data_IF_143493386279
#
_entry.id   IF_143493386279
#
_cell.length_a   1.000
_cell.length_b   1.000
_cell.length_c   1.000
_cell.angle_alpha   90.00
_cell.angle_beta   90.00
_cell.angle_gamma   90.00
#
_symmetry.space_group_name_H-M   'P 1'
#
loop_
_entity.id
_entity.type
_entity.pdbx_description
1 polymer ?
#
# COMPACT_ATOMS: atom_id res chain seq x y z
N UNK A 1 -17.88 -14.08 -5.04
CA UNK A 1 -15.88 -13.48 -4.70
C UNK A 1 -15.35 -14.47 -4.95
N UNK A 2 -14.54 -14.60 -5.02
CA UNK A 2 -13.53 -15.88 -5.61
C UNK A 2 -12.28 -16.33 -4.28
N UNK A 3 -12.05 -15.13 -3.24
CA UNK A 3 -11.88 -15.23 -1.97
C UNK A 3 -12.95 -14.69 -0.59
N UNK A 4 -13.18 -15.85 -1.03
CA UNK A 4 -14.80 -16.06 0.39
C UNK A 4 -13.99 -16.38 1.69
N UNK A 5 -12.37 -16.81 1.81
CA UNK A 5 -11.85 -16.63 3.26
C UNK A 5 -11.21 -15.69 3.69
N UNK A 6 -11.29 -14.65 2.75
CA UNK A 6 -10.78 -13.33 3.32
C UNK A 6 -12.04 -12.55 4.15
N UNK A 7 -11.39 -11.67 4.64
CA UNK A 7 -12.38 -10.41 5.09
C UNK A 7 -11.35 -9.34 4.37
N UNK A 8 -12.37 -8.72 4.13
CA UNK A 8 -11.87 -7.60 3.23
C UNK A 8 -12.20 -6.07 4.04
N UNK A 9 -11.26 -5.40 5.06
CA UNK A 9 -11.35 -4.41 5.63
C UNK A 9 -10.82 -3.60 4.41
N UNK A 10 -11.70 -2.05 3.91
CA UNK A 10 -11.26 -1.23 3.03
C UNK A 10 -10.55 0.07 3.72
N UNK A 11 -10.02 1.46 3.56
CA UNK A 11 -9.34 2.09 4.07
C UNK A 11 -8.74 3.63 3.27
N UNK A 12 -9.48 4.60 3.55
CA UNK A 12 -8.82 5.81 2.79
C UNK A 12 -9.47 6.98 3.76
N UNK A 13 -8.67 8.15 3.11
CA UNK A 13 -8.81 9.58 3.75
C UNK A 13 -10.55 9.51 3.81
N UNK A 14 -11.21 10.45 4.50
CA UNK A 14 -12.92 10.09 4.39
C UNK A 14 -13.34 11.07 2.76
N UNK A 15 -12.71 11.43 2.40
CA UNK A 15 -13.18 12.45 1.07
C UNK A 15 -13.22 11.22 -0.28
N UNK A 16 -12.48 10.19 0.06
CA UNK A 16 -12.18 8.99 -1.31
C UNK A 16 -13.65 7.78 -0.36
N UNK A 17 -14.63 8.09 0.28
CA UNK A 17 -15.33 6.95 1.23
C UNK A 17 -16.37 6.88 0.30
N UNK A 18 -16.99 8.13 -0.63
CA UNK A 18 -18.24 7.97 -1.39
C UNK A 18 -17.82 7.28 -2.63
N UNK A 19 -16.99 6.97 -3.35
CA UNK A 19 -16.31 6.69 -4.78
C UNK A 19 -15.93 4.81 -4.00
N UNK A 20 -15.52 4.35 -2.95
CA UNK A 20 -15.16 3.25 -2.75
C UNK A 20 -16.87 2.55 -1.95
N UNK A 21 -17.57 3.38 -0.98
CA UNK A 21 -18.89 3.20 -1.25
C UNK A 21 -19.98 2.90 -2.35
N UNK A 22 -19.14 3.69 -3.33
CA UNK A 22 -20.03 3.23 -4.63
C UNK A 22 -19.83 1.92 -5.86
N UNK A 23 -18.52 1.47 -5.39
CA UNK A 23 -17.79 0.52 -5.75
C UNK A 23 -18.35 -0.95 -5.17
N UNK A 24 -18.67 -0.78 -3.56
CA UNK A 24 -19.03 -1.89 -2.91
C UNK A 24 -20.92 -2.18 -2.86
N UNK A 25 -21.24 -0.65 -3.25
CA UNK A 25 -22.73 -1.03 -4.26
C UNK A 25 -22.99 -1.66 -4.97
N UNK A 26 -21.89 -1.25 -6.37
CA UNK A 26 -21.90 -2.02 -7.64
C UNK A 26 -21.36 -3.88 -7.80
N UNK A 27 -20.89 -3.78 -6.41
CA UNK A 27 -20.05 -5.19 -6.63
C UNK A 27 -19.85 -6.09 -5.38
N UNK A 28 -21.51 -5.83 -4.53
CA UNK A 28 -21.39 -6.72 -3.14
C UNK A 28 -20.83 -7.93 -2.90
N UNK A 29 -20.11 -8.07 -1.61
CA UNK A 29 -19.97 -8.71 -1.14
C UNK A 29 -19.87 -8.97 0.13
N UNK A 30 -20.21 -10.07 0.68
CA UNK A 30 -20.44 -10.37 2.09
C UNK A 30 -19.23 -10.14 3.29
N UNK A 31 -17.82 -10.06 2.72
CA UNK A 31 -16.86 -10.46 3.03
C UNK A 31 -15.85 -9.12 2.72
N UNK A 32 -16.49 -7.82 2.50
CA UNK A 32 -16.17 -6.37 2.10
C UNK A 32 -17.15 -5.67 2.84
N UNK A 33 -15.80 -4.80 4.06
CA UNK A 33 -16.09 -4.03 4.75
C UNK A 33 -16.13 -2.54 4.73
N UNK A 34 -17.46 -2.19 4.69
CA UNK A 34 -17.64 -0.48 4.00
C UNK A 34 -15.83 0.26 5.07
N UNK A 35 -15.20 1.20 4.35
CA UNK A 35 -14.21 2.51 4.40
C UNK A 35 -13.97 2.58 5.84
N UNK A 36 -13.15 2.33 6.51
CA UNK A 36 -12.62 3.21 7.37
C UNK A 36 -11.66 4.60 7.09
N UNK A 37 -11.65 5.11 7.99
CA UNK A 37 -10.86 6.85 7.77
C UNK A 37 -9.40 6.50 8.16
N UNK A 38 -8.63 6.12 7.14
CA UNK A 38 -7.16 6.56 7.65
C UNK A 38 -6.43 7.31 6.88
N UNK A 39 -5.97 8.31 7.26
CA UNK A 39 -4.94 9.44 6.98
C UNK A 39 -3.40 8.98 7.62
N UNK A 40 -2.55 8.95 6.76
CA UNK A 40 -1.54 8.45 7.15
C UNK A 40 -0.75 9.47 8.07
N UNK A 41 -1.19 11.02 7.56
CA UNK A 41 -0.35 12.26 8.55
C UNK A 41 -0.51 12.13 9.62
N UNK A 42 -2.35 11.84 10.00
CA UNK A 42 -2.21 11.90 11.78
C UNK A 42 -2.85 10.55 12.02
N UNK A 43 -3.74 9.90 11.62
CA UNK A 43 -4.07 8.55 12.64
C UNK A 43 -3.02 7.55 12.19
N UNK A 44 -3.79 6.48 13.41
CA UNK A 44 -3.76 5.67 13.57
C UNK A 44 -3.56 4.41 12.89
N UNK A 45 -3.54 3.29 12.68
CA UNK A 45 -4.07 2.31 11.77
C UNK A 45 -5.10 2.02 12.37
N UNK A 46 -6.50 2.14 11.84
CA UNK A 46 -7.46 1.54 12.20
C UNK A 46 -7.70 0.11 12.88
N UNK A 47 -8.32 0.31 14.38
CA UNK A 47 -8.58 -1.12 14.54
C UNK A 47 -9.44 -2.20 13.93
N UNK A 48 -9.16 -3.57 13.81
CA UNK A 48 -9.89 -4.25 13.26
C UNK A 48 -11.24 -5.00 14.19
N UNK A 49 -12.27 -3.94 13.82
CA UNK A 49 -13.80 -3.92 14.44
C UNK A 49 -14.20 -5.41 14.23
N UNK A 50 -13.88 -6.48 12.91
CA UNK A 50 -14.36 -7.60 12.34
C UNK A 50 -13.64 -8.84 13.51
N UNK A 51 -12.24 -8.86 14.13
CA UNK A 51 -11.78 -9.70 14.79
C UNK A 51 -11.23 -8.89 15.44
N UNK A 52 -11.31 -9.35 16.93
CA UNK A 52 -10.56 -8.95 17.98
C UNK A 52 -9.44 -9.36 18.26
N UNK A 53 -8.48 -9.19 16.79
CA UNK A 53 -6.89 -9.41 16.79
C UNK A 53 -6.20 -8.70 15.50
N UNK A 54 -5.38 -8.26 15.23
CA UNK A 54 -4.61 -7.57 14.38
C UNK A 54 -4.94 -7.79 13.12
N UNK A 55 -4.71 -6.90 12.12
CA UNK A 55 -4.72 -7.64 10.85
C UNK A 55 -3.70 -8.36 10.01
N UNK A 56 -4.00 -9.88 9.68
CA UNK A 56 -3.19 -10.52 9.08
C UNK A 56 -1.84 -9.91 7.88
N UNK A 57 -2.98 -8.89 7.29
CA UNK A 57 -2.22 -8.42 6.12
C UNK A 57 -2.33 -7.09 5.81
N UNK A 58 -1.97 -6.03 5.40
CA UNK A 58 -2.18 -4.74 4.65
C UNK A 58 -1.53 -4.75 3.03
N UNK A 59 -2.98 -4.76 2.43
CA UNK A 59 -2.39 -4.15 0.90
C UNK A 59 -2.65 -2.76 0.45
N UNK A 60 -1.35 -2.38 0.04
CA UNK A 60 -1.56 -0.72 -0.88
C UNK A 60 -1.35 -0.76 -2.25
N UNK A 61 -2.19 -0.44 -3.45
CA UNK A 61 -1.89 -0.23 -4.59
C UNK A 61 -1.96 1.84 -5.03
N UNK A 62 -0.57 1.72 -5.87
CA UNK A 62 -0.45 3.06 -6.30
C UNK A 62 -0.62 4.23 -5.42
N UNK A 63 0.28 3.82 -3.84
CA UNK A 63 -0.33 4.87 -3.18
C UNK A 63 1.01 5.66 -2.98
N UNK A 64 1.95 4.31 -2.70
CA UNK A 64 3.52 5.61 -2.31
C UNK A 64 4.14 6.98 -3.27
N UNK A 65 3.65 6.32 -4.40
CA UNK A 65 4.07 7.32 -5.57
C UNK A 65 3.59 9.07 -5.49
N UNK A 66 2.25 9.13 -4.87
CA UNK A 66 1.74 10.09 -4.46
C UNK A 66 1.62 10.66 -3.13
N UNK A 67 2.38 10.15 -2.28
CA UNK A 67 2.39 10.52 -1.16
C UNK A 67 4.34 10.65 -1.11
N UNK A 68 4.59 12.01 -0.29
CA UNK A 68 5.93 12.23 0.42
C UNK A 68 6.62 11.17 0.85
N UNK A 69 8.43 11.37 0.44
CA UNK A 69 8.60 9.92 1.18
C UNK A 69 8.87 10.08 2.48
N UNK A 70 8.65 11.42 3.01
CA UNK A 70 8.28 11.04 4.86
C UNK A 70 7.13 10.12 5.08
N UNK A 71 5.68 11.03 4.21
CA UNK A 71 4.11 9.99 4.53
C UNK A 71 4.46 8.55 4.20
N UNK A 72 5.56 8.04 3.35
CA UNK A 72 5.78 6.84 2.89
C UNK A 72 6.41 5.96 3.76
N UNK A 73 7.45 6.55 5.09
CA UNK A 73 8.16 5.97 5.69
C UNK A 73 7.33 5.99 6.98
N UNK A 74 6.37 7.29 7.19
CA UNK A 74 5.22 6.48 8.36
C UNK A 74 4.41 5.66 8.20
N UNK A 75 3.95 5.20 6.77
CA UNK A 75 3.41 4.32 6.55
C UNK A 75 4.10 2.73 6.31
N UNK A 76 5.41 3.08 6.09
CA UNK A 76 5.62 1.55 6.65
C UNK A 76 5.83 1.48 7.89
N UNK A 77 6.39 2.33 9.05
CA UNK A 77 6.10 2.28 10.29
C UNK A 77 5.19 1.92 11.13
N UNK A 78 4.06 2.32 10.14
CA UNK A 78 2.93 2.41 11.02
C UNK A 78 2.52 0.66 10.57
N UNK A 79 2.31 0.36 9.63
CA UNK A 79 2.33 -1.23 9.10
C UNK A 79 3.11 -1.98 10.05
N UNK A 80 4.58 -1.89 10.15
CA UNK A 80 5.24 -2.66 10.70
C UNK A 80 4.75 -2.73 12.30
N UNK A 81 4.69 -1.96 12.86
CA UNK A 81 4.07 -1.81 14.57
C UNK A 81 3.33 -2.46 14.40
N UNK A 82 1.86 -2.53 13.20
CA UNK A 82 0.08 -3.03 13.93
C UNK A 82 0.74 -4.51 12.99
N UNK A 83 1.36 -5.16 11.89
CA UNK A 83 1.53 -6.29 11.72
C UNK A 83 2.29 -7.54 12.39
N UNK A 84 1.00 -8.40 12.86
CA UNK A 84 1.67 -9.59 13.95
C UNK A 84 3.43 -10.96 13.14
N UNK A 85 3.65 -11.40 14.14
CA UNK A 85 4.68 -12.00 12.94
C UNK A 85 4.20 -12.98 11.94
N UNK A 86 5.18 -12.61 10.72
CA UNK A 86 4.39 -13.42 9.80
C UNK A 86 3.48 -12.74 9.02
N UNK A 87 2.68 -11.55 9.64
CA UNK A 87 1.84 -10.98 8.75
C UNK A 87 2.54 -9.83 7.68
N UNK A 88 1.42 -9.89 6.91
CA UNK A 88 2.25 -9.45 5.27
C UNK A 88 1.82 -7.77 4.76
N UNK A 89 2.99 -7.02 4.49
CA UNK A 89 2.55 -6.23 3.81
C UNK A 89 2.35 -6.12 2.23
N UNK A 90 1.55 -5.79 1.43
CA UNK A 90 1.85 -5.71 0.12
C UNK A 90 1.24 -4.77 -0.61
N UNK A 91 2.64 -4.57 -1.49
CA UNK A 91 2.62 -2.75 -2.51
C UNK A 91 2.30 -3.03 -3.81
N UNK A 92 1.46 -2.67 -3.96
CA UNK A 92 1.36 -2.58 -5.75
C UNK A 92 1.79 -1.42 -6.51
N UNK A 93 3.09 -0.92 -6.69
CA UNK A 93 3.57 0.28 -7.15
C UNK A 93 4.04 -0.03 -8.60
N UNK A 94 4.66 0.85 -9.32
CA UNK A 94 5.88 1.20 -10.51
C UNK A 94 6.80 1.15 -9.58
N UNK A 95 8.29 0.50 -9.69
CA UNK A 95 9.30 0.92 -8.91
C UNK A 95 10.36 1.71 -9.95
N UNK A 96 11.19 2.30 -9.65
CA UNK A 96 12.76 2.59 -10.55
C UNK A 96 13.76 1.44 -9.68
N UNK A 97 14.32 1.22 -10.75
CA UNK A 97 15.52 0.44 -10.45
C UNK A 97 16.99 0.60 -10.54
N UNK A 98 18.27 0.45 -9.66
CA UNK A 98 19.30 0.75 -9.70
C UNK A 98 19.59 2.56 -10.46
N UNK A 99 18.89 3.54 -9.88
CA UNK A 99 19.46 4.83 -10.27
C UNK A 99 18.41 4.62 -12.01
N UNK A 100 17.88 4.20 -12.05
CA UNK A 100 16.95 4.12 -13.28
C UNK A 100 15.19 4.07 -13.36
N UNK A 101 14.49 4.86 -14.31
CA UNK A 101 13.64 3.94 -14.69
C UNK A 101 13.08 2.47 -15.20
N UNK A 102 12.33 2.17 -15.14
CA UNK A 102 12.04 0.69 -15.41
C UNK A 102 11.62 0.82 -17.20
N UNK A 103 10.84 1.81 -17.25
CA UNK A 103 10.55 2.17 -18.64
C UNK A 103 10.31 3.33 -18.78
N UNK A 104 10.30 3.91 -20.32
CA UNK A 104 9.93 5.54 -20.88
C UNK A 104 8.58 5.99 -20.95
N UNK A 105 7.34 5.39 -20.38
CA UNK A 105 5.89 5.64 -20.20
C UNK A 105 6.18 5.76 -17.94
N UNK A 106 6.95 4.87 -17.52
CA UNK A 106 7.11 5.09 -15.99
C UNK A 106 8.08 6.68 -15.61
N UNK A 107 9.04 6.87 -16.74
CA UNK A 107 9.86 8.03 -16.70
C UNK A 107 8.69 9.34 -16.95
N UNK A 108 7.51 9.57 -18.31
CA UNK A 108 6.69 10.21 -18.26
C UNK A 108 6.14 10.10 -17.09
N UNK A 109 5.40 8.96 -16.68
CA UNK A 109 4.14 9.17 -15.34
C UNK A 109 5.35 9.95 -14.42
N UNK A 110 6.28 9.72 -13.92
CA UNK A 110 6.80 10.16 -12.53
C UNK A 110 6.89 11.67 -12.61
N UNK A 111 7.67 12.13 -14.22
CA UNK A 111 7.35 13.23 -14.69
C UNK A 111 5.59 14.20 -14.51
N UNK A 112 5.22 13.68 -15.11
CA UNK A 112 3.54 14.41 -14.45
C UNK A 112 3.12 14.25 -13.05
N UNK A 113 3.68 13.54 -12.48
CA UNK A 113 3.37 13.35 -10.66
C UNK A 113 4.34 14.58 -10.50
N UNK A 114 5.60 14.79 -10.37
CA UNK A 114 6.23 15.62 -9.95
C UNK A 114 5.45 16.89 -10.30
N UNK A 115 5.21 17.54 -11.51
CA UNK A 115 4.67 18.49 -11.83
C UNK A 115 3.13 18.91 -10.92
N UNK A 116 2.62 17.99 -10.75
CA UNK A 116 1.37 17.94 -9.78
C UNK A 116 2.12 18.37 -8.41
N UNK A 117 2.61 17.71 -7.47
CA UNK A 117 3.33 17.56 -6.48
C UNK A 117 4.78 17.76 -6.82
N UNK A 118 6.01 18.09 -6.03
CA UNK A 118 7.15 18.16 -6.26
C UNK A 118 7.52 16.73 -5.25
N UNK A 119 7.09 16.71 -4.13
CA UNK A 119 7.32 15.29 -3.28
C UNK A 119 6.54 13.84 -3.69
N UNK A 120 5.66 13.95 -5.26
CA UNK A 120 5.42 12.71 -5.33
C UNK A 120 6.61 12.01 -6.01
N UNK A 121 6.27 10.99 -7.20
CA UNK A 121 7.23 10.37 -8.01
C UNK A 121 7.42 9.12 -7.41
N UNK A 122 7.70 7.95 -8.79
CA UNK A 122 7.88 6.98 -8.62
C UNK A 122 9.44 6.80 -7.91
N UNK A 123 9.28 5.69 -6.78
CA UNK A 123 9.94 5.36 -5.63
C UNK A 123 11.11 4.39 -6.46
N UNK A 124 11.90 4.53 -5.63
CA UNK A 124 13.38 3.04 -6.01
C UNK A 124 13.23 2.26 -5.13
N UNK A 125 13.04 0.61 -5.94
CA UNK A 125 13.03 -0.28 -5.24
C UNK A 125 13.75 -0.70 -4.06
N UNK A 126 15.07 -0.09 -4.19
CA UNK A 126 16.27 -0.43 -3.46
C UNK A 126 16.11 0.03 -1.82
N UNK A 127 15.42 1.60 -1.71
CA UNK A 127 15.35 2.78 -0.88
C UNK A 127 13.93 2.35 0.00
N UNK A 128 12.61 1.59 -1.28
CA UNK A 128 11.51 1.51 -0.05
C UNK A 128 12.46 -0.08 0.49
N UNK A 129 12.95 -1.35 -0.08
CA UNK A 129 13.56 -2.34 0.56
C UNK A 129 14.20 -2.12 2.07
N UNK A 130 15.11 -1.17 1.87
CA UNK A 130 15.60 -0.59 3.16
C UNK A 130 14.70 -0.07 3.61
N UNK A 131 13.96 0.73 3.68
CA UNK A 131 13.06 1.17 4.37
C UNK A 131 12.10 0.58 4.99
N UNK A 132 11.62 -0.60 4.40
CA UNK A 132 10.81 -2.24 5.34
C UNK A 132 12.12 -2.54 6.15
N UNK A 133 13.03 -2.80 5.87
CA UNK A 133 13.82 -3.59 6.93
C UNK A 133 14.07 -2.75 8.21
N UNK A 134 14.12 -1.78 7.95
CA UNK A 134 13.70 -0.46 9.44
C UNK A 134 12.57 -0.57 10.32
N UNK A 135 11.96 -1.15 9.66
CA UNK A 135 10.46 -1.69 10.16
C UNK A 135 9.84 -3.51 10.39
N UNK A 136 11.28 -4.03 10.73
CA UNK A 136 11.26 -5.48 11.17
C UNK A 136 10.24 -6.18 9.28
N UNK A 137 10.15 -5.61 8.51
CA UNK A 137 9.68 -5.84 7.30
C UNK A 137 10.26 -6.73 5.47
N UNK A 138 10.40 -7.90 6.07
CA UNK A 138 11.51 -8.48 5.14
C UNK A 138 10.89 -9.29 3.67
N UNK A 139 11.92 -8.49 2.45
CA UNK A 139 11.09 -8.90 1.01
C UNK A 139 11.20 -10.18 0.91
N UNK A 140 9.95 -11.02 0.99
CA UNK A 140 9.85 -12.38 0.77
C UNK A 140 9.45 -12.85 -0.64
N UNK A 141 8.64 -11.58 -1.20
CA UNK A 141 8.28 -12.71 -2.89
C UNK A 141 7.94 -10.73 -3.57
N UNK A 142 8.69 -10.86 -5.08
CA UNK A 142 8.43 -10.35 -6.31
C UNK A 142 7.36 -10.79 -7.05
N UNK A 143 6.51 -10.11 -7.72
CA UNK A 143 6.20 -10.05 -8.87
C UNK A 143 5.94 -9.12 -10.12
N UNK A 144 6.37 -9.45 -11.15
CA UNK A 144 6.28 -8.58 -12.37
C UNK A 144 4.59 -8.57 -12.64
N UNK A 145 4.45 -7.26 -12.81
CA UNK A 145 2.68 -7.01 -13.38
C UNK A 145 2.68 -6.19 -14.35
N UNK A 146 1.64 -6.30 -15.42
CA UNK A 146 0.97 -5.30 -16.24
C UNK A 146 1.49 -3.95 -15.97
N UNK A 147 1.52 -3.23 -17.04
CA UNK A 147 2.00 -1.64 -17.22
C UNK A 147 3.37 -1.48 -16.33
N UNK A 148 4.09 -2.50 -16.48
CA UNK A 148 5.41 -2.06 -15.66
C UNK A 148 5.02 -1.87 -14.12
N UNK A 149 4.25 -2.16 -13.60
CA UNK A 149 3.88 -2.54 -12.09
C UNK A 149 4.83 -3.86 -11.63
N UNK A 150 4.62 -3.89 -10.14
CA UNK A 150 5.19 -5.01 -9.40
C UNK A 150 4.43 -4.71 -8.33
N UNK A 151 4.01 -5.94 -7.66
CA UNK A 151 3.52 -6.78 -6.58
C UNK A 151 5.00 -6.87 -5.74
N UNK A 152 4.98 -6.35 -4.34
CA UNK A 152 6.02 -6.57 -3.46
C UNK A 152 5.66 -6.83 -2.44
N UNK A 153 5.87 -8.38 -1.68
CA UNK A 153 5.32 -9.04 -0.61
C UNK A 153 6.36 -8.83 0.81
N UNK A 154 6.16 -8.07 2.03
CA UNK A 154 6.73 -7.77 2.82
C UNK A 154 6.72 -8.74 3.75
N UNK A 155 7.47 -9.25 4.18
CA UNK A 155 6.90 -9.85 5.85
C UNK A 155 7.49 -9.92 7.12
N UNK A 156 6.62 -9.73 8.15
CA UNK A 156 6.97 -9.19 9.35
C UNK A 156 7.97 -10.22 10.07
N UNK A 157 8.70 -9.86 10.42
CA UNK A 157 9.97 -10.92 11.09
C UNK A 157 10.04 -11.46 12.56
N UNK A 158 9.84 -9.77 13.43
CA UNK A 158 10.01 -9.82 14.73
C UNK A 158 9.16 -8.85 14.76
#
# INVERSE_FOLDING_TARGET
PRLTHLHWQTSDVYANHAIINAWHIAYPASNLYAPLTFDVSRDSVPVNEVADAPYDAVFTANTLHIMSWTLVAKLFQLVGDMLPLNGKFIVYEPFNENGSYSSASNRQFDHSLRQRDANSGIRHLEDVIDLANTHHLMLSKRYEMPSNNQILVFEKLY
#
